data_IF_565169722053
#
_entry.id   IF_565169722053
#
_cell.length_a   1.000
_cell.length_b   1.000
_cell.length_c   1.000
_cell.angle_alpha   90.00
_cell.angle_beta   90.00
_cell.angle_gamma   90.00
#
_symmetry.space_group_name_H-M   'P 1'
#
loop_
_entity.id
_entity.type
_entity.pdbx_description
1 polymer ?
#
# COMPACT_ATOMS: atom_id res chain seq x y z
N UNK A 1 5.47 5.65 -7.42
CA UNK A 1 5.17 4.68 -5.82
C UNK A 1 5.21 6.13 -4.75
N UNK A 2 3.82 5.68 -3.68
CA UNK A 2 4.09 6.35 -2.90
C UNK A 2 4.14 6.00 -1.59
N UNK A 3 5.18 6.11 -0.55
CA UNK A 3 5.47 5.80 0.31
C UNK A 3 4.16 6.05 1.68
N UNK A 4 3.10 5.30 2.67
CA UNK A 4 2.44 6.16 3.04
C UNK A 4 2.47 5.27 4.28
N UNK A 5 2.75 5.50 5.88
CA UNK A 5 2.07 4.78 6.80
C UNK A 5 0.41 4.51 7.28
N UNK A 6 0.64 3.34 7.22
CA UNK A 6 -0.99 2.55 7.85
C UNK A 6 -1.35 2.67 8.83
N UNK A 7 -0.64 2.49 9.97
CA UNK A 7 -0.35 2.45 11.23
C UNK A 7 -0.44 3.86 12.03
N UNK A 8 -0.11 4.77 11.57
CA UNK A 8 0.03 6.39 12.41
C UNK A 8 -0.89 7.09 11.68
N UNK A 9 -1.50 7.89 12.70
CA UNK A 9 -2.55 8.58 11.83
C UNK A 9 -1.78 10.02 11.75
N UNK A 10 -1.97 10.87 10.55
CA UNK A 10 -1.64 11.77 10.28
C UNK A 10 -2.36 13.11 10.99
N UNK A 11 -2.02 13.61 12.41
CA UNK A 11 -3.09 14.40 12.52
C UNK A 11 -3.29 15.62 11.60
N UNK A 12 -4.40 16.18 10.52
CA UNK A 12 -4.02 17.08 9.87
C UNK A 12 -4.66 18.24 10.80
N UNK A 13 -3.43 18.89 11.05
CA UNK A 13 -3.72 20.76 11.65
C UNK A 13 -4.59 21.45 10.80
N UNK A 14 -4.91 21.60 9.37
CA UNK A 14 -5.40 22.10 8.72
C UNK A 14 -6.55 21.89 8.60
N UNK A 15 -7.52 21.16 9.41
CA UNK A 15 -8.91 20.96 9.28
C UNK A 15 -9.39 21.88 9.88
N UNK A 16 -9.76 23.24 9.70
CA UNK A 16 -10.65 24.12 10.01
C UNK A 16 -12.00 23.11 10.54
N UNK A 17 -12.67 23.85 11.66
CA UNK A 17 -13.35 23.12 12.39
C UNK A 17 -15.05 23.49 11.71
N UNK A 18 -15.63 22.46 12.06
CA UNK A 18 -17.28 22.54 12.64
C UNK A 18 -17.69 21.57 12.08
N UNK A 19 -17.65 20.30 13.07
CA UNK A 19 -19.00 19.35 13.19
C UNK A 19 -18.37 18.04 11.85
N UNK A 20 -17.93 17.27 12.23
CA UNK A 20 -17.59 15.90 11.41
C UNK A 20 -17.17 14.63 12.58
N UNK A 21 -18.29 14.29 13.03
CA UNK A 21 -17.93 12.90 13.74
C UNK A 21 -17.66 11.91 12.57
N UNK A 22 -16.65 12.14 11.69
CA UNK A 22 -16.27 11.11 10.55
C UNK A 22 -16.38 9.57 10.99
N UNK A 23 -17.74 8.79 10.94
CA UNK A 23 -17.48 7.61 11.03
C UNK A 23 -16.52 7.05 9.65
N UNK A 24 -15.96 6.64 10.10
CA UNK A 24 -14.66 6.28 8.99
C UNK A 24 -15.18 5.18 8.17
N UNK A 25 -16.16 5.54 6.86
CA UNK A 25 -16.22 4.14 6.06
C UNK A 25 -15.41 3.79 5.01
N UNK A 26 -14.30 2.05 6.13
CA UNK A 26 -13.58 2.13 4.42
C UNK A 26 -14.38 1.28 3.70
N UNK A 27 -14.03 1.28 2.52
CA UNK A 27 -13.82 0.62 1.09
C UNK A 27 -13.60 -0.67 1.56
N UNK A 28 -14.55 -1.85 0.71
CA UNK A 28 -14.02 -3.30 1.24
C UNK A 28 -12.39 -3.28 0.14
N UNK A 29 -12.01 -3.68 0.51
CA UNK A 29 -10.47 -4.47 -0.11
C UNK A 29 -10.84 -5.15 -1.39
N UNK A 30 -9.96 -4.73 -2.17
CA UNK A 30 -9.60 -5.30 -3.53
C UNK A 30 -9.13 -6.91 -3.39
N UNK A 31 -9.62 -8.05 -3.53
CA UNK A 31 -8.87 -9.62 -3.46
C UNK A 31 -8.33 -9.45 -5.11
N UNK A 32 -7.57 -10.05 -5.27
CA UNK A 32 -6.50 -10.57 -6.49
C UNK A 32 -6.22 -11.78 -6.05
N UNK A 33 -7.01 -12.71 -7.54
CA UNK A 33 -6.51 -13.97 -7.20
C UNK A 33 -4.97 -13.84 -8.01
N UNK A 34 -4.48 -15.39 -8.29
CA UNK A 34 -3.01 -15.31 -8.74
C UNK A 34 -2.85 -14.92 -10.04
N UNK A 35 -3.39 -14.93 -10.75
CA UNK A 35 -3.47 -14.56 -12.51
C UNK A 35 -3.96 -13.39 -12.32
N UNK A 36 -4.32 -12.62 -11.53
CA UNK A 36 -4.61 -10.94 -11.46
C UNK A 36 -3.32 -10.34 -10.90
N UNK A 37 -2.88 -11.03 -9.90
CA UNK A 37 -1.89 -10.67 -9.19
C UNK A 37 -0.28 -10.87 -9.97
N UNK A 38 -0.10 -12.08 -10.89
CA UNK A 38 0.75 -11.80 -11.94
C UNK A 38 0.44 -10.99 -13.16
N UNK A 39 -0.63 -10.29 -13.68
CA UNK A 39 -0.97 -9.78 -14.53
C UNK A 39 -0.24 -8.34 -13.80
N UNK A 40 -0.68 -7.88 -12.24
CA UNK A 40 -1.09 -6.68 -12.37
C UNK A 40 0.70 -6.32 -11.57
N UNK A 41 1.64 -6.68 -11.78
CA UNK A 41 2.98 -6.91 -10.71
C UNK A 41 4.04 -5.94 -12.22
N UNK A 42 4.61 -5.11 -11.57
CA UNK A 42 5.74 -4.42 -12.26
C UNK A 42 6.80 -5.17 -12.01
N UNK A 43 7.98 -4.84 -13.31
CA UNK A 43 9.14 -5.35 -13.22
C UNK A 43 9.89 -5.20 -11.28
N UNK A 44 10.11 -4.21 -10.94
CA UNK A 44 10.24 -4.42 -9.72
C UNK A 44 9.75 -4.52 -8.24
N UNK A 45 8.44 -5.49 -8.45
CA UNK A 45 7.79 -6.27 -7.64
C UNK A 45 7.86 -7.79 -7.54
N UNK A 46 7.43 -8.44 -6.41
CA UNK A 46 7.43 -9.43 -6.73
C UNK A 46 5.59 -10.25 -6.05
N UNK A 47 5.05 -11.09 -6.13
CA UNK A 47 3.87 -12.04 -5.80
C UNK A 47 4.78 -12.83 -4.43
N UNK A 48 4.35 -12.59 -3.19
CA UNK A 48 4.62 -13.66 -2.20
C UNK A 48 3.76 -14.39 -2.25
N UNK A 49 3.73 -15.50 -3.01
CA UNK A 49 2.60 -16.97 -2.33
C UNK A 49 3.10 -17.67 -1.14
N UNK A 50 2.28 -18.16 -0.77
CA UNK A 50 1.88 -18.77 0.43
C UNK A 50 0.66 -19.47 0.15
N UNK A 51 0.46 -20.95 0.91
CA UNK A 51 -0.41 -21.93 0.84
C UNK A 51 -2.28 -21.01 1.09
N UNK A 52 -1.98 -19.53 2.36
CA UNK A 52 -3.12 -19.30 2.63
C UNK A 52 -2.91 -17.74 2.13
N UNK A 53 -2.42 -17.10 1.54
CA UNK A 53 -2.23 -15.86 1.58
C UNK A 53 -1.54 -15.72 0.23
N UNK A 54 -1.39 -14.49 -0.82
CA UNK A 54 -0.90 -14.38 -1.66
C UNK A 54 -1.17 -12.38 -1.48
N UNK A 55 0.26 -11.57 -1.45
CA UNK A 55 0.54 -10.58 -1.11
C UNK A 55 1.48 -10.16 -2.42
N UNK A 56 1.41 -8.65 -2.69
CA UNK A 56 2.47 -7.99 -3.44
C UNK A 56 3.25 -7.25 -2.67
N UNK A 57 4.33 -6.91 -3.12
CA UNK A 57 5.55 -6.31 -2.50
C UNK A 57 6.63 -6.01 -3.68
N UNK A 58 7.74 -4.61 -2.93
CA UNK A 58 8.51 -4.25 -3.84
C UNK A 58 9.71 -5.41 -3.96
N UNK A 59 10.44 -5.45 -4.67
CA UNK A 59 11.24 -6.30 -4.81
C UNK A 59 12.78 -5.46 -3.67
N UNK A 60 13.17 -4.45 -3.67
CA UNK A 60 13.02 -3.66 -2.60
C UNK A 60 12.49 -2.76 -1.68
N UNK A 61 12.67 -3.56 -0.55
CA UNK A 61 11.31 -3.07 0.70
C UNK A 61 11.97 -1.96 0.83
N UNK A 62 13.56 -1.17 1.40
CA UNK A 62 13.27 0.16 1.64
C UNK A 62 13.48 1.21 0.69
N UNK A 63 12.33 2.48 0.72
CA UNK A 63 12.75 3.62 0.16
C UNK A 63 13.65 3.96 -0.16
N UNK A 64 15.01 4.12 0.96
CA UNK A 64 16.25 4.53 0.36
C UNK A 64 17.17 3.67 -0.20
N UNK A 65 16.70 1.99 -0.39
CA UNK A 65 17.51 1.14 -1.06
C UNK A 65 16.80 1.57 -2.96
N UNK A 66 15.51 1.68 -2.81
CA UNK A 66 14.82 1.86 -4.13
C UNK A 66 15.86 3.10 -4.79
N UNK A 67 15.46 4.07 -3.80
CA UNK A 67 15.91 5.65 -4.77
C UNK A 67 17.33 5.44 -5.53
N UNK A 68 18.27 4.59 -4.49
CA UNK A 68 19.84 4.16 -4.53
C UNK A 68 19.06 3.51 -6.15
N UNK A 69 18.55 2.44 -6.49
CA UNK A 69 18.73 1.16 -7.73
C UNK A 69 18.25 2.22 -8.78
N UNK A 70 17.59 3.35 -7.98
CA UNK A 70 16.74 3.89 -9.42
C UNK A 70 17.80 5.39 -9.92
N UNK A 71 18.64 5.03 -9.26
CA UNK A 71 19.64 6.43 -9.90
C UNK A 71 20.87 5.99 -10.44
#
# INVERSE_FOLDING_TARGET
>A
DLVVNITKTKKMSNMRSSGADDKVKIAPAIRFSLEEALEYIQADEYVEVTPNKIRLRKVLLKENERKRASK
#
